data_IF_315732814426
#
_entry.id   IF_315732814426
#
_cell.length_a   1.000
_cell.length_b   1.000
_cell.length_c   1.000
_cell.angle_alpha   90.00
_cell.angle_beta   90.00
_cell.angle_gamma   90.00
#
_symmetry.space_group_name_H-M   'P 1'
#
loop_
_entity.id
_entity.type
_entity.pdbx_description
1 polymer ?
#
# COMPACT_ATOMS: atom_id res chain seq x y z
N UNK A 1 -18.25 37.22 15.44
CA UNK A 1 -16.50 36.58 15.78
C UNK A 1 -17.16 35.37 16.65
N UNK A 2 -17.98 34.81 17.06
CA UNK A 2 -17.92 33.71 17.73
C UNK A 2 -17.74 32.16 16.75
N UNK A 3 -18.57 32.34 15.44
CA UNK A 3 -18.64 31.69 14.26
C UNK A 3 -17.30 31.17 13.86
N UNK A 4 -16.09 32.12 13.79
CA UNK A 4 -14.73 31.46 13.28
C UNK A 4 -14.00 31.04 14.37
N UNK A 5 -14.23 30.68 15.26
CA UNK A 5 -13.46 30.15 16.38
C UNK A 5 -13.65 28.67 16.53
N UNK A 6 -15.20 28.33 16.23
CA UNK A 6 -15.78 27.13 15.89
C UNK A 6 -15.52 26.33 14.82
N UNK A 7 -15.45 26.56 14.25
CA UNK A 7 -14.64 25.95 12.85
C UNK A 7 -12.56 25.90 12.62
N UNK A 8 -12.63 26.72 13.24
CA UNK A 8 -10.97 26.19 13.78
C UNK A 8 -10.88 25.08 14.58
N UNK A 9 -11.55 25.06 15.83
CA UNK A 9 -11.68 23.89 16.27
C UNK A 9 -11.69 22.87 16.01
N UNK A 10 -13.02 22.71 15.17
CA UNK A 10 -13.22 21.41 13.99
C UNK A 10 -12.23 20.57 13.04
N UNK A 11 -11.43 21.93 12.93
CA UNK A 11 -10.67 21.22 11.87
C UNK A 11 -10.16 20.72 12.75
N UNK A 12 -8.93 21.58 13.70
CA UNK A 12 -8.07 21.35 14.45
C UNK A 12 -8.41 19.85 15.00
N UNK A 13 -9.76 19.42 15.43
CA UNK A 13 -10.24 17.87 16.05
C UNK A 13 -10.04 17.43 14.91
N UNK A 14 -10.31 17.42 13.62
CA UNK A 14 -10.19 16.49 12.44
C UNK A 14 -8.59 16.14 12.56
N UNK A 15 -8.08 16.94 11.92
CA UNK A 15 -6.77 17.01 11.49
C UNK A 15 -6.35 16.18 13.04
N UNK A 16 -6.12 16.70 14.06
CA UNK A 16 -5.81 15.48 15.28
C UNK A 16 -6.23 14.35 15.24
N UNK A 17 -7.68 13.99 15.30
CA UNK A 17 -7.90 12.56 14.92
C UNK A 17 -7.51 11.83 13.98
N UNK A 18 -7.51 12.43 12.43
CA UNK A 18 -6.89 12.14 11.50
C UNK A 18 -5.37 11.60 11.56
N UNK A 19 -4.28 12.48 12.65
CA UNK A 19 -3.30 12.47 12.55
C UNK A 19 -2.36 10.73 13.59
N UNK A 20 -3.84 10.85 14.47
CA UNK A 20 -3.24 10.03 16.19
C UNK A 20 -4.02 9.08 15.14
N UNK A 21 -4.78 8.84 14.05
CA UNK A 21 -5.16 7.51 13.69
C UNK A 21 -4.39 6.76 12.49
N UNK A 22 -3.35 7.77 11.86
CA UNK A 22 -2.57 7.50 10.96
C UNK A 22 -1.13 6.84 11.89
N UNK A 23 -0.73 7.53 13.27
CA UNK A 23 0.41 7.11 13.95
C UNK A 23 -0.29 5.60 14.25
N UNK A 24 -1.20 5.40 15.20
CA UNK A 24 -1.64 3.95 15.34
C UNK A 24 -1.41 3.15 14.36
N UNK A 25 -2.49 3.31 13.37
CA UNK A 25 -1.91 2.42 12.29
C UNK A 25 -0.84 2.41 11.69
N UNK A 26 0.16 3.07 11.42
CA UNK A 26 1.34 2.79 10.75
C UNK A 26 2.25 1.81 12.33
N UNK A 27 1.89 2.27 13.61
CA UNK A 27 2.47 1.43 14.53
C UNK A 27 2.15 -0.37 14.72
N UNK A 28 0.94 0.06 14.16
CA UNK A 28 0.34 -1.20 14.38
C UNK A 28 1.01 -1.88 12.87
N UNK A 29 0.90 -1.63 11.66
CA UNK A 29 1.88 -2.36 11.17
C UNK A 29 3.15 -2.45 10.76
N UNK A 30 4.21 -1.83 11.04
CA UNK A 30 5.52 -1.74 11.77
C UNK A 30 5.96 -2.35 12.31
N UNK A 31 5.16 -2.26 13.71
CA UNK A 31 5.56 -3.62 14.99
C UNK A 31 5.25 -4.80 14.30
N UNK A 32 4.52 -5.09 13.86
CA UNK A 32 4.07 -6.35 13.43
C UNK A 32 4.52 -7.04 12.34
N UNK A 33 5.50 -6.10 12.38
CA UNK A 33 6.72 -6.80 10.54
C UNK A 33 8.26 -6.53 11.34
N UNK A 34 8.79 -5.45 11.89
CA UNK A 34 9.98 -5.07 12.42
C UNK A 34 9.88 -5.51 13.95
N UNK A 35 9.23 -6.06 14.70
CA UNK A 35 9.52 -6.92 16.00
C UNK A 35 10.08 -8.53 15.41
N UNK A 36 9.09 -8.78 14.46
CA UNK A 36 9.00 -10.30 13.79
C UNK A 36 11.06 -10.38 12.95
N UNK A 37 10.31 -9.90 11.98
CA UNK A 37 11.58 -10.00 11.02
C UNK A 37 12.83 -8.41 11.24
N UNK A 38 12.37 -7.88 11.81
CA UNK A 38 13.97 -6.64 11.83
C UNK A 38 14.33 -5.84 10.66
N UNK A 39 15.55 -5.86 10.05
CA UNK A 39 15.98 -6.02 8.97
C UNK A 39 17.12 -7.08 8.87
N UNK A 40 16.31 -8.18 9.00
CA UNK A 40 17.05 -9.65 8.32
C UNK A 40 18.29 -10.16 9.19
N UNK A 41 18.41 -9.41 10.62
CA UNK A 41 20.47 -9.68 10.70
C UNK A 41 20.09 -11.08 11.72
N UNK A 42 19.08 -12.04 11.29
CA UNK A 42 19.27 -13.34 11.98
C UNK A 42 19.95 -13.69 11.16
N UNK A 43 21.15 -14.48 11.36
CA UNK A 43 22.17 -14.86 10.89
C UNK A 43 22.38 -16.50 10.64
N UNK A 44 21.34 -17.07 11.69
CA UNK A 44 21.03 -18.10 11.59
C UNK A 44 20.07 -18.97 10.40
N UNK A 45 19.73 -18.28 9.44
CA UNK A 45 19.23 -18.97 8.10
C UNK A 45 20.36 -18.88 7.66
N UNK A 46 21.51 -20.08 7.46
CA UNK A 46 22.39 -20.12 7.16
C UNK A 46 22.86 -19.72 5.52
N UNK A 47 21.47 -19.52 4.46
CA UNK A 47 21.39 -19.27 3.27
C UNK A 47 20.95 -17.98 2.76
N UNK A 48 21.01 -16.78 3.22
CA UNK A 48 20.13 -15.47 3.21
C UNK A 48 20.73 -14.25 4.08
N UNK A 49 22.10 -14.42 2.51
CA UNK A 49 22.73 -13.13 2.95
C UNK A 49 22.08 -11.74 2.44
N UNK A 50 20.75 -11.66 3.22
CA UNK A 50 19.87 -10.37 2.79
C UNK A 50 19.69 -9.33 3.88
N UNK A 51 20.79 -9.14 4.36
CA UNK A 51 20.70 -8.15 5.43
C UNK A 51 20.89 -6.97 4.79
N UNK A 52 20.41 -5.71 6.16
CA UNK A 52 20.59 -4.65 5.32
C UNK A 52 21.88 -4.23 5.66
N UNK A 53 23.32 -4.33 6.38
CA UNK A 53 24.36 -4.19 6.14
C UNK A 53 24.94 -4.17 4.95
N UNK A 54 24.74 -5.85 4.66
CA UNK A 54 24.68 -6.65 2.67
C UNK A 54 24.35 -5.87 2.17
N UNK A 55 22.73 -4.88 1.95
CA UNK A 55 22.48 -4.22 0.93
C UNK A 55 23.17 -2.90 1.31
N UNK A 56 23.70 -2.16 2.55
CA UNK A 56 24.32 -0.81 2.15
C UNK A 56 25.71 -0.87 1.83
N UNK A 57 26.29 -2.18 1.99
CA UNK A 57 27.38 -2.61 1.08
C UNK A 57 27.60 -3.16 -0.41
N UNK A 58 26.45 -3.03 -0.95
CA UNK A 58 26.29 -3.54 -2.31
C UNK A 58 26.78 -5.37 -2.57
N UNK A 59 26.56 -5.81 -1.67
CA UNK A 59 27.42 -7.20 -1.12
C UNK A 59 26.28 -8.31 -1.23
N UNK A 60 24.79 -7.95 -0.91
CA UNK A 60 23.68 -8.86 -1.24
C UNK A 60 23.71 -10.07 -2.35
N UNK A 61 23.14 -10.87 -1.88
CA UNK A 61 23.26 -11.82 -3.26
C UNK A 61 21.67 -11.26 -3.97
N UNK A 62 21.72 -11.69 -5.22
CA UNK A 62 20.54 -11.23 -6.60
C UNK A 62 19.38 -12.15 -6.20
N UNK A 63 18.61 -11.75 -6.37
CA UNK A 63 18.12 -10.11 -7.02
C UNK A 63 18.07 -8.90 -5.68
N UNK A 64 18.06 -9.57 -4.51
CA UNK A 64 18.24 -8.78 -3.13
C UNK A 64 19.06 -7.16 -3.19
N UNK A 65 19.99 -7.55 -3.90
CA UNK A 65 21.51 -6.17 -3.87
C UNK A 65 20.41 -5.00 -5.19
N UNK A 66 19.86 -5.36 -6.46
CA UNK A 66 18.99 -4.12 -7.18
C UNK A 66 18.16 -3.07 -6.14
N UNK A 67 17.61 -3.90 -4.76
CA UNK A 67 17.21 -2.67 -3.94
C UNK A 67 17.90 -2.11 -3.26
N UNK A 68 18.77 -2.03 -3.01
CA UNK A 68 20.25 -1.58 -1.97
C UNK A 68 20.10 -0.35 -2.44
N UNK A 69 19.73 0.50 -3.78
CA UNK A 69 19.71 2.08 -3.61
C UNK A 69 19.36 2.93 -2.62
N UNK A 70 18.46 2.77 -2.12
CA UNK A 70 18.35 3.42 -0.65
C UNK A 70 19.19 3.55 0.32
N UNK A 71 19.43 2.11 0.83
CA UNK A 71 19.80 2.18 1.63
C UNK A 71 21.78 2.62 1.49
N UNK A 72 22.22 2.47 0.14
CA UNK A 72 23.68 2.95 -0.05
C UNK A 72 23.60 4.74 0.36
N UNK A 73 22.32 5.10 -0.75
CA UNK A 73 22.45 6.42 -1.02
C UNK A 73 22.42 7.30 0.43
N UNK A 74 21.91 6.55 1.49
CA UNK A 74 21.65 6.95 2.88
C UNK A 74 23.28 6.79 3.56
N UNK A 75 24.11 5.84 3.30
CA UNK A 75 25.33 5.39 3.78
C UNK A 75 26.10 6.36 3.25
N UNK A 76 26.25 6.32 1.74
CA UNK A 76 26.66 7.48 1.34
C UNK A 76 26.61 9.01 1.85
N UNK A 77 25.74 9.60 1.68
CA UNK A 77 24.85 10.47 2.53
C UNK A 77 25.95 11.06 3.98
N UNK A 78 25.76 10.22 5.08
CA UNK A 78 26.26 10.11 5.93
C UNK A 78 27.93 10.04 6.17
N UNK A 79 28.12 8.72 5.66
CA UNK A 79 29.51 9.23 5.13
C UNK A 79 30.22 10.24 4.78
N UNK A 80 29.36 11.17 4.05
CA UNK A 80 30.38 12.59 4.05
C UNK A 80 30.15 13.57 4.75
N UNK A 81 29.47 12.96 6.00
CA UNK A 81 29.53 13.89 7.31
C UNK A 81 30.91 14.17 7.86
N UNK A 82 30.66 15.29 8.64
CA UNK A 82 31.90 16.02 9.20
C UNK A 82 32.01 14.53 10.14
N UNK A 83 33.27 14.09 11.05
CA UNK A 83 33.47 13.03 12.06
C UNK A 83 32.75 13.71 13.66
N UNK A 84 33.06 14.68 13.55
CA UNK A 84 31.98 15.25 14.82
C UNK A 84 30.47 15.85 14.91
N UNK A 85 29.80 15.95 13.90
CA UNK A 85 28.84 15.31 13.24
C UNK A 85 27.92 14.15 13.29
N UNK A 86 28.86 13.38 12.89
CA UNK A 86 28.49 11.68 12.87
C UNK A 86 28.62 11.14 14.52
N UNK A 87 29.47 11.57 14.97
CA UNK A 87 29.52 11.74 16.89
C UNK A 87 28.66 12.09 17.58
N UNK A 88 27.77 13.37 17.27
CA UNK A 88 27.21 13.54 17.41
C UNK A 88 25.94 13.18 17.09
N UNK A 89 25.36 12.80 16.04
CA UNK A 89 24.16 12.02 15.56
C UNK A 89 24.12 10.89 16.60
N UNK A 90 25.11 10.25 16.31
CA UNK A 90 25.24 8.20 16.70
C UNK A 90 25.31 9.04 18.56
N UNK A 91 25.68 9.83 19.02
CA UNK A 91 25.31 9.70 20.90
C UNK A 91 23.73 10.16 20.94
N UNK A 92 22.89 10.79 20.16
CA UNK A 92 21.14 11.64 20.40
C UNK A 92 20.79 10.21 19.64
N UNK A 93 21.14 9.18 19.09
CA UNK A 93 20.19 8.35 18.69
C UNK A 93 20.31 7.17 19.47
N UNK A 94 21.83 6.68 20.27
CA UNK A 94 21.96 6.12 21.18
C UNK A 94 21.35 6.23 22.65
N UNK A 95 21.67 7.85 22.52
CA UNK A 95 21.13 7.95 24.18
C UNK A 95 20.08 7.18 24.84
N UNK A 96 19.17 6.89 24.13
CA UNK A 96 18.17 6.66 24.76
C UNK A 96 17.47 5.52 23.40
N UNK A 97 18.42 4.36 23.66
CA UNK A 97 18.59 3.24 22.25
C UNK A 97 17.31 2.26 22.64
N UNK A 98 16.00 2.39 22.43
CA UNK A 98 14.83 1.58 22.32
C UNK A 98 14.62 0.92 21.16
N UNK A 99 14.88 1.71 19.91
CA UNK A 99 14.69 1.30 18.92
C UNK A 99 15.80 0.38 18.93
N UNK A 100 17.20 0.54 18.67
CA UNK A 100 17.98 -0.78 18.84
C UNK A 100 17.86 -2.25 19.38
N UNK A 101 17.33 -1.76 21.00
CA UNK A 101 17.07 -3.02 21.52
C UNK A 101 15.79 -4.10 21.22
N UNK A 102 14.61 -2.85 20.36
CA UNK A 102 13.48 -3.79 20.09
C UNK A 102 14.16 -4.09 19.05
N UNK A 103 14.24 -3.66 17.90
CA UNK A 103 14.00 -3.86 16.52
C UNK A 103 15.28 -4.30 16.31
N UNK A 104 16.37 -3.96 16.54
CA UNK A 104 18.07 -4.02 15.28
C UNK A 104 18.97 -5.11 16.78
N UNK A 105 18.51 -5.26 17.70
CA UNK A 105 19.27 -6.25 19.12
C UNK A 105 20.32 -7.07 18.43
N UNK A 106 19.51 -8.14 17.12
CA UNK A 106 20.33 -9.21 16.24
C UNK A 106 21.34 -8.75 15.95
N UNK A 107 21.52 -7.16 15.91
CA UNK A 107 22.71 -7.25 14.67
C UNK A 107 23.93 -6.69 15.49
N UNK A 108 25.14 -7.36 15.64
CA UNK A 108 26.38 -7.52 16.85
C UNK A 108 26.74 -6.32 17.00
N UNK A 109 27.18 -5.92 18.19
CA UNK A 109 27.81 -4.45 18.73
C UNK A 109 29.04 -4.23 17.77
N UNK A 110 29.98 -5.26 17.86
CA UNK A 110 30.75 -4.94 16.42
C UNK A 110 30.71 -4.09 15.10
N UNK A 111 29.42 -4.53 14.65
CA UNK A 111 29.28 -3.52 13.60
C UNK A 111 28.07 -2.19 13.75
N UNK A 112 28.12 -2.07 14.81
CA UNK A 112 27.26 -0.97 14.95
C UNK A 112 28.19 0.78 15.14
N UNK A 113 28.73 1.07 14.41
CA UNK A 113 29.39 2.02 14.02
C UNK A 113 28.62 3.14 13.91
N UNK A 114 29.04 4.31 14.17
CA UNK A 114 28.47 5.81 13.68
C UNK A 114 27.50 5.61 12.64
N UNK A 115 28.38 5.44 11.58
CA UNK A 115 27.28 5.93 9.93
C UNK A 115 26.71 4.04 9.52
N UNK A 116 26.58 3.27 10.55
CA UNK A 116 25.06 2.25 10.19
C UNK A 116 24.31 2.29 11.02
N UNK A 117 24.75 2.71 12.91
CA UNK A 117 23.68 3.13 13.36
C UNK A 117 22.69 4.61 13.11
N UNK A 118 23.54 5.35 11.82
CA UNK A 118 22.76 6.82 11.78
C UNK A 118 22.07 5.99 10.41
N UNK A 119 22.35 5.37 9.99
CA UNK A 119 21.56 4.44 8.27
C UNK A 119 20.37 3.70 8.90
N UNK A 120 20.35 2.85 9.76
CA UNK A 120 19.43 2.39 10.31
C UNK A 120 18.30 2.86 10.63
N UNK A 121 18.96 4.38 11.75
CA UNK A 121 17.57 5.17 11.58
C UNK A 121 17.06 5.98 10.71
N UNK A 122 17.50 6.38 10.00
CA UNK A 122 17.22 6.68 8.56
C UNK A 122 16.12 6.15 8.00
N UNK A 123 17.07 4.75 7.85
CA UNK A 123 15.88 3.31 7.02
C UNK A 123 14.61 3.37 8.25
N UNK A 124 14.65 3.07 9.27
CA UNK A 124 13.43 3.19 10.49
C UNK A 124 12.44 4.21 9.93
N UNK A 125 12.96 5.26 10.33
CA UNK A 125 12.25 6.41 10.07
C UNK A 125 11.47 6.49 8.55
N UNK A 126 12.13 6.10 7.26
CA UNK A 126 12.01 6.02 6.27
C UNK A 126 10.60 4.82 6.02
N UNK A 127 10.54 3.73 6.59
CA UNK A 127 9.41 3.01 6.66
C UNK A 127 8.44 3.45 7.48
N UNK A 128 8.49 4.36 8.54
CA UNK A 128 7.49 4.42 9.71
C UNK A 128 6.70 5.74 7.93
N UNK A 129 7.49 6.80 7.94
CA UNK A 129 7.06 8.04 6.82
C UNK A 129 6.53 7.31 5.52
N UNK A 130 6.81 6.79 5.07
CA UNK A 130 6.46 5.48 3.90
C UNK A 130 5.08 4.82 4.24
N UNK A 131 5.02 4.33 5.52
CA UNK A 131 3.56 3.71 6.22
C UNK A 131 2.27 4.60 6.11
N UNK A 132 2.92 6.13 6.66
CA UNK A 132 2.35 6.88 7.06
C UNK A 132 1.83 7.44 5.74
N UNK A 133 2.36 7.95 4.84
CA UNK A 133 2.38 8.22 3.10
C UNK A 133 1.10 7.63 2.69
N UNK A 134 1.41 6.05 2.70
CA UNK A 134 0.39 5.36 2.10
C UNK A 134 -0.94 5.04 2.89
N UNK A 135 -0.88 4.86 4.16
CA UNK A 135 -2.24 5.15 4.91
C UNK A 135 -3.00 6.49 4.50
N UNK A 136 -2.31 8.04 4.94
CA UNK A 136 -2.90 9.12 4.19
C UNK A 136 -2.93 8.97 2.67
N UNK A 137 -2.41 8.60 1.85
CA UNK A 137 -3.19 8.38 0.38
C UNK A 137 -4.37 7.57 0.05
N UNK A 138 -4.34 6.37 1.14
CA UNK A 138 -5.36 5.49 1.34
C UNK A 138 -6.87 6.42 1.75
N UNK A 139 -6.70 7.25 2.49
CA UNK A 139 -7.76 7.90 3.61
C UNK A 139 -7.92 9.37 2.05
N UNK A 140 -6.75 9.82 1.94
CA UNK A 140 -7.62 10.47 0.69
C UNK A 140 -8.50 10.25 -0.61
N UNK A 141 -7.85 8.81 -0.90
CA UNK A 141 -8.98 8.12 -2.31
C UNK A 141 -10.01 7.73 -1.36
N UNK A 142 -10.28 7.29 0.27
CA UNK A 142 -11.32 6.83 0.44
C UNK A 142 -12.64 8.83 0.43
N UNK A 143 -11.64 9.34 1.13
CA UNK A 143 -12.55 10.48 0.89
C UNK A 143 -12.83 11.29 -0.68
N UNK A 144 -12.09 11.02 -1.70
CA UNK A 144 -12.36 11.14 -2.94
C UNK A 144 -13.65 10.16 -3.50
N UNK A 145 -13.63 8.98 -2.93
CA UNK A 145 -14.43 8.24 -3.23
C UNK A 145 -16.36 8.62 -2.47
N UNK A 146 -16.00 9.72 -2.22
CA UNK A 146 -17.42 10.51 -1.67
C UNK A 146 -17.44 9.36 0.10
N UNK A 147 -16.59 8.51 0.69
CA UNK A 147 -16.89 7.71 1.93
C UNK A 147 -16.65 9.51 3.48
N UNK A 148 -18.13 8.84 4.03
CA UNK A 148 -17.94 10.24 5.06
C UNK A 148 -16.35 10.06 6.41
N UNK A 149 -16.55 11.52 6.53
CA UNK A 149 -14.93 11.43 7.60
C UNK A 149 -14.87 9.83 8.62
N UNK A 150 -15.99 9.45 9.33
CA UNK A 150 -16.17 8.03 10.02
C UNK A 150 -15.23 7.01 9.17
N UNK A 151 -16.34 7.09 7.97
CA UNK A 151 -16.03 5.30 7.04
C UNK A 151 -14.76 5.49 6.70
N UNK A 152 -13.91 6.97 6.03
CA UNK A 152 -12.81 6.58 5.53
C UNK A 152 -11.52 6.53 6.54
N UNK A 153 -11.81 7.20 8.03
CA UNK A 153 -11.06 6.57 8.71
C UNK A 153 -11.53 5.11 9.10
N UNK A 154 -12.44 4.53 9.52
CA UNK A 154 -12.62 2.70 9.50
C UNK A 154 -11.93 2.09 8.74
N UNK A 155 -12.13 2.72 7.26
CA UNK A 155 -11.44 1.84 6.33
C UNK A 155 -9.71 2.08 6.62
N UNK A 156 -9.32 2.96 6.45
CA UNK A 156 -7.89 2.99 6.94
C UNK A 156 -7.59 2.16 8.02
N UNK A 157 -8.26 1.81 8.96
CA UNK A 157 -8.13 1.33 10.59
C UNK A 157 -8.05 -0.44 10.21
N UNK A 158 -9.17 -0.65 9.51
CA UNK A 158 -9.68 -2.01 8.54
C UNK A 158 -8.07 -2.19 7.83
N UNK A 159 -7.60 -1.57 6.23
CA UNK A 159 -6.93 -1.82 6.05
C UNK A 159 -5.35 -2.33 6.71
N UNK A 160 -5.18 -0.79 7.98
CA UNK A 160 -4.29 -1.73 8.98
C UNK A 160 -3.84 -2.75 9.44
N UNK A 161 -5.17 -3.42 10.23
CA UNK A 161 -4.98 -4.55 10.48
C UNK A 161 -5.12 -5.39 8.99
N UNK A 162 -5.40 -5.88 7.83
CA UNK A 162 -5.57 -6.32 6.64
C UNK A 162 -3.67 -6.42 6.74
N UNK A 163 -3.52 -5.31 6.62
CA UNK A 163 -2.04 -5.21 5.56
C UNK A 163 -0.81 -6.18 5.94
N UNK A 164 -0.55 -6.28 7.50
CA UNK A 164 0.00 -6.84 8.41
C UNK A 164 0.17 -8.69 7.62
N UNK A 165 -1.08 -9.06 7.52
CA UNK A 165 -1.16 -10.18 7.48
C UNK A 165 -0.87 -10.88 5.60
N UNK A 166 -0.12 -9.62 5.39
CA UNK A 166 0.25 -10.20 3.60
C UNK A 166 2.18 -10.54 4.15
N UNK A 167 2.49 -10.31 5.18
CA UNK A 167 4.09 -10.18 5.35
C UNK A 167 4.14 -11.63 6.19
N UNK A 168 3.59 -13.30 6.02
CA UNK A 168 3.39 -14.38 6.92
C UNK A 168 4.82 -15.51 6.85
N UNK A 169 5.29 -14.62 5.66
CA UNK A 169 6.96 -15.49 5.17
C UNK A 169 8.07 -14.85 5.89
N UNK A 170 8.33 -13.49 4.94
CA UNK A 170 9.06 -12.35 5.05
C UNK A 170 8.55 -11.30 5.08
N UNK A 171 9.31 -9.70 5.58
CA UNK A 171 8.95 -8.44 5.20
C UNK A 171 10.18 -7.57 4.98
N UNK A 172 10.47 -6.90 4.29
CA UNK A 172 11.45 -5.62 3.98
C UNK A 172 10.99 -4.64 4.12
N UNK A 173 11.94 -3.67 4.34
CA UNK A 173 11.84 -2.22 4.46
C UNK A 173 11.58 -1.62 2.93
N UNK A 174 12.08 -2.03 1.99
CA UNK A 174 11.56 -2.12 0.26
C UNK A 174 10.30 -2.10 0.11
N UNK A 175 9.04 -2.41 1.04
CA UNK A 175 7.77 -2.95 0.73
C UNK A 175 6.52 -1.78 0.91
N UNK A 176 7.39 -0.94 1.57
CA UNK A 176 6.34 0.38 2.42
C UNK A 176 6.85 1.51 1.35
N UNK A 177 8.37 1.35 0.73
CA UNK A 177 8.70 2.32 0.09
C UNK A 177 7.73 2.10 -1.45
N UNK A 178 7.74 0.89 -2.01
CA UNK A 178 6.74 0.24 -2.61
C UNK A 178 5.43 0.74 -2.81
N UNK A 179 4.48 0.20 -1.80
CA UNK A 179 3.42 0.42 -1.11
C UNK A 179 3.33 1.96 -1.78
N UNK A 180 3.88 2.78 -0.74
CA UNK A 180 3.55 4.25 -1.02
C UNK A 180 3.61 4.80 -2.27
N UNK A 181 4.71 4.27 -2.54
CA UNK A 181 4.81 4.64 -3.97
C UNK A 181 3.86 4.47 -5.14
N UNK A 182 3.44 3.36 -5.12
CA UNK A 182 2.00 2.91 -6.25
C UNK A 182 1.03 3.67 -5.27
N UNK A 183 0.39 3.74 -4.14
CA UNK A 183 -0.51 4.43 -3.80
C UNK A 183 -0.44 6.14 -4.36
N UNK A 184 0.84 6.40 -4.28
CA UNK A 184 1.15 7.89 -4.49
C UNK A 184 0.58 8.22 -6.07
N UNK A 185 1.46 6.76 -7.25
CA UNK A 185 0.83 7.27 -8.50
C UNK A 185 -0.22 7.07 -8.81
N UNK A 186 -0.86 6.10 -7.97
CA UNK A 186 -2.27 6.08 -8.32
C UNK A 186 -3.38 7.32 -7.99
N UNK A 187 -3.41 7.91 -6.87
CA UNK A 187 -3.75 9.24 -6.45
C UNK A 187 -3.20 10.36 -7.46
N UNK A 188 -2.16 10.72 -8.04
CA UNK A 188 -1.88 11.19 -8.83
C UNK A 188 -2.60 11.03 -10.14
N UNK A 189 -2.42 10.30 -10.32
CA UNK A 189 -3.11 9.85 -11.91
C UNK A 189 -4.93 9.86 -11.89
N UNK A 190 -5.53 9.66 -10.56
CA UNK A 190 -6.61 10.12 -10.33
C UNK A 190 -7.16 11.59 -10.25
N UNK A 191 -6.00 12.30 -9.78
CA UNK A 191 -5.80 13.83 -9.60
C UNK A 191 -5.44 14.81 -10.58
N UNK A 192 -5.55 13.34 -12.14
CA UNK A 192 -4.98 14.46 -13.50
C UNK A 192 -3.48 14.82 -13.28
N UNK A 193 -3.12 14.99 -12.41
CA UNK A 193 -1.72 15.47 -12.27
C UNK A 193 -0.20 14.08 -12.92
N UNK A 194 -0.55 14.00 -13.98
CA UNK A 194 0.13 13.03 -14.74
C UNK A 194 1.88 13.36 -14.52
N UNK A 195 2.74 14.54 -14.34
CA UNK A 195 3.71 14.87 -13.94
C UNK A 195 4.24 14.53 -13.21
N UNK A 196 3.32 14.59 -12.16
CA UNK A 196 3.53 13.96 -10.63
C UNK A 196 3.48 12.51 -10.52
N UNK A 197 2.52 12.01 -11.03
CA UNK A 197 2.56 10.35 -11.44
C UNK A 197 4.12 9.88 -12.05
N UNK A 198 3.88 10.73 -12.92
CA UNK A 198 5.41 10.12 -13.59
C UNK A 198 6.88 10.46 -12.98
N UNK A 199 6.56 11.20 -12.08
CA UNK A 199 7.98 11.72 -11.20
C UNK A 199 7.77 10.87 -10.50
N UNK A 200 6.64 10.21 -9.25
CA UNK A 200 6.59 9.17 -8.74
C UNK A 200 6.91 8.03 -9.02
N UNK A 201 6.75 7.64 -10.30
CA UNK A 201 7.10 6.39 -10.98
C UNK A 201 8.63 6.22 -11.20
N UNK A 202 9.13 7.69 -11.47
CA UNK A 202 10.72 7.41 -11.86
C UNK A 202 11.44 7.18 -10.63
N UNK A 203 10.82 7.77 -9.32
CA UNK A 203 11.71 7.97 -8.18
C UNK A 203 11.42 6.16 -7.53
N UNK A 204 10.19 6.02 -7.26
CA UNK A 204 9.75 4.50 -7.26
C UNK A 204 10.13 3.77 -7.45
N UNK A 205 10.90 3.28 -8.79
CA UNK A 205 11.10 2.19 -10.05
C UNK A 205 12.97 2.09 -9.12
N UNK A 206 13.25 2.86 -8.61
CA UNK A 206 14.75 2.24 -7.70
C UNK A 206 14.54 1.59 -6.48
N UNK A 207 13.38 1.21 -5.97
CA UNK A 207 13.37 0.60 -5.37
C UNK A 207 13.02 -1.15 -5.33
N UNK A 208 12.39 -1.36 -6.05
CA UNK A 208 11.92 -2.66 -6.74
C UNK A 208 11.93 -2.78 -8.59
N UNK A 209 12.16 -3.78 -8.61
CA UNK A 209 12.78 -4.09 -10.42
C UNK A 209 11.60 -4.34 -10.89
N UNK A 210 10.41 -4.89 -10.18
CA UNK A 210 9.08 -5.09 -10.45
C UNK A 210 7.98 -4.26 -10.81
N UNK A 211 8.60 -2.37 -10.19
CA UNK A 211 7.58 -1.49 -10.43
C UNK A 211 6.97 -1.54 -11.82
N UNK A 212 7.67 -1.66 -12.99
CA UNK A 212 7.45 -0.94 -14.55
C UNK A 212 5.86 -1.47 -14.67
N UNK A 213 5.48 -3.04 -13.69
CA UNK A 213 4.10 -3.20 -13.53
C UNK A 213 3.13 -1.79 -13.44
N UNK A 214 3.46 -1.03 -12.56
CA UNK A 214 2.40 -0.28 -12.16
C UNK A 214 2.13 0.90 -12.95
N UNK A 215 2.86 1.23 -13.90
CA UNK A 215 2.76 2.42 -15.48
C UNK A 215 1.64 1.44 -16.33
N UNK A 216 1.99 0.20 -16.40
CA UNK A 216 0.84 -0.49 -17.59
C UNK A 216 -0.47 -0.82 -17.20
N UNK A 217 -0.74 -1.09 -15.49
CA UNK A 217 -1.54 -1.33 -14.71
C UNK A 217 -2.64 0.12 -14.71
N UNK A 218 -1.81 1.19 -14.90
CA UNK A 218 -2.37 2.66 -14.72
C UNK A 218 -2.83 2.83 -16.09
N UNK A 219 -2.29 2.76 -16.79
CA UNK A 219 -2.81 2.40 -18.72
C UNK A 219 -4.51 2.12 -18.48
N UNK A 220 -4.87 1.26 -17.76
CA UNK A 220 -6.46 1.12 -17.71
C UNK A 220 -6.85 1.77 -16.58
N UNK A 221 -6.48 2.44 -15.69
CA UNK A 221 -7.10 3.44 -14.91
C UNK A 221 -7.11 4.35 -15.42
N UNK A 222 -6.65 4.66 -16.92
CA UNK A 222 -7.49 6.46 -17.62
C UNK A 222 -8.90 6.57 -17.53
N UNK A 223 -9.30 8.11 -16.95
CA UNK A 223 -10.64 8.39 -17.51
C UNK A 223 -11.04 8.29 -19.25
N UNK A 224 -12.16 7.84 -19.39
CA UNK A 224 -12.74 7.49 -20.53
C UNK A 224 -12.12 8.71 -21.74
N UNK A 225 -12.04 10.01 -21.25
CA UNK A 225 -12.35 11.38 -22.24
C UNK A 225 -10.63 11.76 -22.26
N UNK A 226 -10.08 10.85 -21.67
CA UNK A 226 -8.29 10.91 -22.48
C UNK A 226 -8.32 10.46 -23.34
N UNK A 227 -7.66 10.70 -24.80
CA UNK A 227 -7.38 9.85 -25.64
C UNK A 227 -6.70 8.80 -25.54
N UNK A 228 -6.59 8.27 -26.88
CA UNK A 228 -5.24 6.90 -26.44
C UNK A 228 -4.18 7.23 -26.72
N UNK A 229 -3.81 7.91 -27.58
CA UNK A 229 -2.62 8.85 -27.85
C UNK A 229 -2.03 9.63 -26.81
N UNK A 230 -2.64 9.99 -25.78
CA UNK A 230 -2.12 10.59 -24.29
C UNK A 230 -1.91 9.33 -23.57
N UNK A 231 -2.81 8.76 -23.34
CA UNK A 231 -2.37 7.26 -22.51
C UNK A 231 -0.93 6.86 -22.58
N UNK A 232 -0.92 6.65 -24.13
CA UNK A 232 0.18 5.27 -24.70
C UNK A 232 1.41 6.33 -24.59
N UNK A 233 1.55 7.80 -24.92
CA UNK A 233 2.80 8.28 -24.49
C UNK A 233 3.18 8.74 -23.29
N UNK A 234 2.00 9.16 -22.35
CA UNK A 234 2.26 8.82 -20.80
C UNK A 234 3.17 7.46 -19.74
N UNK A 235 2.49 6.65 -20.82
CA UNK A 235 2.40 5.23 -20.79
C UNK A 235 4.49 4.58 -21.20
N UNK A 236 4.50 5.49 -21.84
CA UNK A 236 5.87 5.31 -23.18
C UNK A 236 7.19 5.87 -22.10
N UNK A 237 6.61 7.16 -21.95
CA UNK A 237 7.62 7.84 -20.63
C UNK A 237 7.57 7.45 -19.75
N UNK A 238 6.48 7.00 -19.01
CA UNK A 238 6.66 6.16 -17.70
C UNK A 238 7.80 4.80 -17.56
N UNK A 239 7.82 4.27 -18.68
CA UNK A 239 8.23 3.15 -19.17
C UNK A 239 9.69 2.77 -19.39
N UNK A 240 9.65 4.15 -19.98
CA UNK A 240 11.25 4.84 -20.36
C UNK A 240 12.26 5.06 -19.06
N UNK A 241 11.70 5.75 -17.82
CA UNK A 241 11.87 5.88 -16.55
C UNK A 241 12.62 4.59 -16.06
N UNK A 242 11.45 3.92 -15.78
CA UNK A 242 11.43 2.44 -15.12
C UNK A 242 12.91 1.40 -16.01
N UNK A 243 12.77 1.42 -17.25
CA UNK A 243 13.63 1.05 -18.02
C UNK A 243 15.44 1.52 -17.57
N UNK A 244 15.21 3.05 -17.87
CA UNK A 244 16.50 3.59 -17.47
C UNK A 244 16.89 3.69 -15.95
N UNK A 245 15.88 3.27 -14.57
CA UNK A 245 16.18 2.97 -13.40
C UNK A 245 16.70 1.48 -13.45
N UNK A 246 15.58 0.66 -14.01
CA UNK A 246 16.49 -0.79 -14.20
C UNK A 246 17.72 -0.69 -14.50
N UNK A 247 17.89 -0.32 -15.37
CA UNK A 247 19.79 -0.35 -15.90
C UNK A 247 20.41 -0.20 -14.96
N UNK A 248 20.12 1.62 -14.05
CA UNK A 248 21.37 2.20 -13.42
C UNK A 248 21.25 1.19 -12.03
N UNK A 249 20.50 0.49 -11.61
CA UNK A 249 19.99 -0.17 -10.32
C UNK A 249 20.73 -1.84 -10.46
N UNK A 250 21.04 -2.65 -11.82
CA UNK A 250 21.29 -3.68 -12.35
C UNK A 250 22.61 -3.26 -12.67
N UNK A 251 23.41 -2.40 -13.41
CA UNK A 251 24.61 -2.35 -13.77
C UNK A 251 25.50 -2.24 -12.57
N UNK A 252 26.53 -3.35 -12.26
CA UNK A 252 27.30 -3.07 -11.48
C UNK A 252 27.38 -4.48 -10.43
N UNK A 253 26.29 -4.89 -10.67
CA UNK A 253 26.16 -6.25 -9.40
C UNK A 253 26.20 -7.88 -10.16
N UNK A 254 26.81 -7.70 -11.54
CA UNK A 254 27.11 -9.23 -12.28
C UNK A 254 28.05 -10.00 -11.69
N UNK A 255 28.91 -9.86 -10.58
CA UNK A 255 29.13 -10.53 -9.70
C UNK A 255 29.04 -10.68 -8.67
N UNK A 256 27.78 -10.10 -8.49
CA UNK A 256 26.98 -11.01 -7.39
C UNK A 256 26.73 -12.20 -6.93
N UNK A 257 26.67 -13.00 -5.77
CA UNK A 257 26.36 -14.29 -5.85
C UNK A 257 24.83 -14.31 -6.29
N UNK A 258 24.24 -15.19 -6.74
CA UNK A 258 22.38 -15.34 -6.74
C UNK A 258 22.21 -15.32 -8.42
N UNK A 259 20.94 -15.51 -8.67
CA UNK A 259 20.40 -15.27 -9.84
C UNK A 259 19.49 -14.26 -10.19
N UNK A 260 19.00 -13.57 -11.11
CA UNK A 260 18.02 -12.38 -11.47
C UNK A 260 16.88 -12.82 -10.57
N UNK A 261 16.50 -13.66 -10.66
CA UNK A 261 14.54 -14.34 -9.86
C UNK A 261 15.42 -15.63 -9.62
N UNK A 262 14.80 -15.78 -8.19
CA UNK A 262 14.63 -17.22 -7.35
C UNK A 262 13.31 -18.09 -7.71
N UNK A 263 13.76 -18.92 -8.11
CA UNK A 263 12.55 -19.92 -8.75
C UNK A 263 12.30 -21.45 -7.64
N UNK A 264 10.93 -20.79 -7.29
CA UNK A 264 10.29 -21.58 -6.15
C UNK A 264 9.07 -22.27 -6.08
N UNK A 265 8.66 -22.45 -7.45
CA UNK A 265 7.37 -23.63 -8.39
C UNK A 265 6.96 -24.81 -7.65
N UNK A 266 8.18 -25.36 -7.36
CA UNK A 266 7.86 -26.58 -6.34
C UNK A 266 7.19 -26.36 -5.17
N UNK A 267 8.15 -25.83 -4.41
CA UNK A 267 7.58 -25.15 -2.96
C UNK A 267 6.21 -24.68 -3.06
N UNK A 268 5.90 -23.47 -3.77
CA UNK A 268 4.38 -23.14 -4.17
C UNK A 268 3.23 -24.42 -4.26
N UNK A 269 3.84 -25.12 -5.14
CA UNK A 269 2.56 -26.44 -5.89
C UNK A 269 2.39 -27.05 -4.54
N UNK A 270 3.64 -27.72 -3.57
CA UNK A 270 3.56 -27.97 -2.10
C UNK A 270 2.75 -27.79 -1.46
N UNK A 271 3.17 -25.97 -1.11
CA UNK A 271 2.30 -25.42 -0.02
C UNK A 271 0.97 -25.24 -0.49
N UNK A 272 0.49 -24.96 -1.80
CA UNK A 272 -0.92 -24.66 -2.30
C UNK A 272 -1.57 -26.01 -2.46
N UNK A 273 -0.99 -27.16 -2.21
CA UNK A 273 -2.19 -28.47 -2.47
C UNK A 273 -1.87 -29.17 -0.85
N UNK A 274 -1.31 -28.60 0.15
CA UNK A 274 -1.30 -29.06 1.30
C UNK A 274 -2.95 -28.68 1.98
N UNK A 275 -3.66 -29.18 2.42
CA UNK A 275 -5.33 -28.43 2.99
C UNK A 275 -4.72 -27.89 4.67
N UNK A 276 -3.48 -28.46 5.51
CA UNK A 276 -3.40 -27.61 6.41
C UNK A 276 -2.94 -26.20 6.18
N UNK A 277 -1.94 -25.54 5.31
CA UNK A 277 -1.96 -24.11 4.99
C UNK A 277 -2.67 -23.56 4.63
N UNK A 278 -4.40 -23.70 5.02
CA UNK A 278 -5.31 -22.64 4.99
C UNK A 278 -5.82 -23.25 6.55
N UNK A 279 -5.18 -23.76 7.47
CA UNK A 279 -5.93 -23.98 8.81
C UNK A 279 -5.26 -22.99 9.53
N UNK A 280 -3.66 -22.41 8.76
CA UNK A 280 -2.63 -22.56 9.75
C UNK A 280 -2.67 -20.83 10.50
N UNK A 281 -2.32 -20.75 11.48
CA UNK A 281 -2.27 -19.71 12.58
C UNK A 281 -0.79 -19.39 12.70
N UNK A 282 -0.70 -17.90 12.75
CA UNK A 282 0.72 -17.17 12.81
C UNK A 282 0.57 -15.66 13.55
N UNK A 283 1.52 -15.60 14.25
CA UNK A 283 2.09 -14.61 15.57
C UNK A 283 2.78 -13.53 14.77
N UNK A 284 1.87 -13.15 13.81
CA UNK A 284 2.05 -11.67 13.23
C UNK A 284 2.06 -10.36 13.99
N UNK A 285 0.59 -9.88 14.41
CA UNK A 285 0.56 -8.92 15.16
C UNK A 285 0.91 -8.70 16.63
N UNK A 286 1.01 -9.95 16.96
CA UNK A 286 1.79 -10.18 18.58
C UNK A 286 2.11 -11.69 18.94
N UNK A 287 3.51 -11.74 19.53
CA UNK A 287 4.01 -13.01 19.55
C UNK A 287 3.13 -13.84 20.12
N UNK A 288 2.82 -14.07 21.03
CA UNK A 288 1.26 -14.57 21.62
C UNK A 288 0.41 -14.57 20.96
N UNK A 289 -0.21 -14.09 19.98
CA UNK A 289 -1.63 -14.11 19.45
C UNK A 289 -1.91 -14.63 18.42
N UNK A 290 -2.28 -15.91 18.20
CA UNK A 290 -2.99 -16.77 16.96
C UNK A 290 -3.39 -15.83 16.29
N UNK A 291 -3.07 -15.25 15.25
CA UNK A 291 -3.71 -14.58 13.60
C UNK A 291 -4.37 -15.43 12.76
N UNK A 292 -5.14 -15.77 12.56
CA UNK A 292 -5.34 -16.69 11.64
C UNK A 292 -4.58 -15.83 9.94
N UNK A 293 -4.02 -17.23 9.23
CA UNK A 293 -3.63 -16.55 7.77
C UNK A 293 -4.69 -16.20 7.00
N UNK A 294 -4.28 -15.59 5.99
CA UNK A 294 -4.92 -14.46 4.88
C UNK A 294 -5.96 -15.77 4.34
N UNK A 295 -5.34 -16.96 3.62
CA UNK A 295 -5.80 -18.11 3.13
C UNK A 295 -7.01 -18.40 4.10
N UNK A 296 -6.63 -18.65 5.52
CA UNK A 296 -7.79 -19.38 6.62
C UNK A 296 -9.43 -18.92 6.38
N UNK A 297 -9.95 -19.76 6.53
CA UNK A 297 -11.34 -19.48 6.18
C UNK A 297 -12.30 -18.25 7.00
N UNK A 298 -11.50 -18.16 8.11
CA UNK A 298 -11.95 -16.91 9.03
C UNK A 298 -11.90 -15.78 8.49
N UNK A 299 -10.81 -15.53 7.58
CA UNK A 299 -10.21 -14.31 6.92
C UNK A 299 -10.69 -13.96 5.47
N UNK A 300 -10.64 -15.44 4.38
CA UNK A 300 -10.86 -15.41 3.50
C UNK A 300 -12.39 -15.24 3.00
N UNK A 301 -13.40 -15.68 3.53
CA UNK A 301 -14.50 -16.12 3.19
C UNK A 301 -15.49 -14.97 3.37
N UNK A 302 -15.22 -14.13 4.61
CA UNK A 302 -15.59 -12.73 4.48
C UNK A 302 -15.38 -11.68 3.84
N UNK A 303 -13.82 -12.02 3.25
CA UNK A 303 -13.30 -11.08 2.39
C UNK A 303 -13.67 -11.07 1.02
N UNK A 304 -13.97 -12.47 0.62
CA UNK A 304 -14.52 -12.80 -0.61
C UNK A 304 -15.59 -12.50 -0.90
N UNK A 305 -16.53 -12.03 0.43
CA UNK A 305 -18.02 -12.26 0.26
C UNK A 305 -18.30 -10.72 -0.22
N UNK A 306 -17.18 -9.84 0.43
CA UNK A 306 -17.13 -8.26 0.14
C UNK A 306 -16.83 -7.63 -0.73
N UNK A 307 -15.19 -8.48 -1.05
CA UNK A 307 -15.01 -7.61 -2.73
C UNK A 307 -15.99 -8.29 -3.54
N UNK A 308 -16.69 -9.19 -3.77
CA UNK A 308 -17.44 -9.85 -4.84
C UNK A 308 -18.71 -8.91 -4.74
N UNK A 309 -19.16 -8.48 -3.61
CA UNK A 309 -20.15 -7.55 -3.35
C UNK A 309 -19.55 -5.92 -4.42
N UNK A 310 -18.33 -5.39 -3.24
CA UNK A 310 -17.90 -4.36 -3.99
C UNK A 310 -17.62 -4.85 -5.14
N UNK A 311 -17.08 -5.38 -5.89
CA UNK A 311 -16.57 -5.63 -7.34
C UNK A 311 -17.89 -5.57 -7.88
N UNK A 312 -19.00 -6.13 -7.74
CA UNK A 312 -20.28 -5.84 -8.32
C UNK A 312 -20.73 -4.24 -8.63
N UNK A 313 -20.65 -3.61 -7.69
CA UNK A 313 -20.60 -2.12 -7.47
C UNK A 313 -19.52 -1.16 -7.88
N UNK A 314 -18.44 -1.30 -8.42
CA UNK A 314 -17.52 -0.59 -9.00
C UNK A 314 -17.45 -0.57 -10.34
N UNK A 315 -17.24 0.63 -11.06
CA UNK A 315 -17.42 0.53 -12.59
C UNK A 315 -16.17 -0.15 -13.42
N UNK A 316 -16.13 -0.36 -14.45
CA UNK A 316 -15.52 -1.37 -15.16
C UNK A 316 -14.14 -0.87 -15.30
N UNK A 317 -13.97 0.56 -15.22
CA UNK A 317 -12.73 1.00 -15.10
C UNK A 317 -11.92 0.35 -14.23
N UNK A 318 -12.25 0.31 -12.89
CA UNK A 318 -11.55 0.18 -11.62
C UNK A 318 -11.42 -1.47 -11.89
N UNK A 319 -12.63 -2.55 -12.32
CA UNK A 319 -12.26 -3.80 -12.98
C UNK A 319 -11.27 -4.01 -13.52
N UNK A 320 -10.82 -3.10 -14.76
CA UNK A 320 -10.10 -3.38 -15.78
C UNK A 320 -8.55 -3.22 -15.01
N UNK A 321 -8.42 -1.95 -14.41
CA UNK A 321 -7.41 -1.64 -13.71
C UNK A 321 -7.26 -2.48 -12.18
N UNK A 322 -7.97 -3.40 -11.94
CA UNK A 322 -7.67 -4.57 -10.94
C UNK A 322 -6.83 -5.60 -11.89
N UNK A 323 -7.60 -6.01 -13.17
CA UNK A 323 -7.04 -7.41 -13.85
C UNK A 323 -5.93 -7.11 -14.12
N UNK A 324 -5.50 -5.61 -15.04
CA UNK A 324 -4.00 -5.69 -15.69
C UNK A 324 -3.11 -4.85 -14.11
N UNK A 325 -3.53 -5.12 -13.03
CA UNK A 325 -2.31 -5.16 -12.07
C UNK A 325 -2.30 -6.70 -11.26
N UNK A 326 -3.28 -7.57 -11.13
CA UNK A 326 -3.19 -8.42 -10.46
C UNK A 326 -3.07 -9.78 -11.51
N UNK A 327 -3.23 -9.67 -13.01
CA UNK A 327 -2.91 -11.13 -13.80
C UNK A 327 -1.23 -11.11 -13.54
N UNK A 328 -0.66 -9.76 -14.56
CA UNK A 328 1.08 -10.65 -14.53
C UNK A 328 1.53 -10.66 -13.19
N UNK A 329 1.14 -10.19 -11.91
CA UNK A 329 1.61 -10.66 -11.06
C UNK A 329 1.22 -12.10 -10.06
N UNK A 330 0.26 -12.68 -10.37
CA UNK A 330 -0.41 -13.61 -10.53
C UNK A 330 0.38 -15.23 -11.64
N UNK A 331 0.90 -14.52 -12.41
CA UNK A 331 1.73 -15.04 -13.53
C UNK A 331 2.88 -15.26 -12.92
N UNK A 332 3.51 -14.68 -12.57
CA UNK A 332 5.33 -14.31 -12.18
C UNK A 332 4.90 -15.11 -10.57
N UNK A 333 4.19 -14.65 -9.65
CA UNK A 333 4.14 -15.55 -8.42
C UNK A 333 4.10 -17.15 -8.40
N UNK A 334 3.66 -17.75 -9.55
CA UNK A 334 3.38 -18.85 -9.45
C UNK A 334 4.91 -19.73 -9.20
N UNK A 335 5.91 -18.95 -10.52
CA UNK A 335 7.17 -19.40 -10.21
C UNK A 335 8.03 -19.31 -9.27
N UNK A 336 7.98 -17.70 -9.20
CA UNK A 336 8.89 -16.67 -8.70
C UNK A 336 7.90 -16.41 -7.03
N UNK A 337 7.22 -16.14 -6.54
CA UNK A 337 6.71 -15.92 -5.47
C UNK A 337 6.96 -16.91 -4.56
N UNK A 338 6.87 -16.84 -3.29
CA UNK A 338 6.99 -17.52 -1.73
C UNK A 338 6.02 -18.41 -1.32
N UNK A 339 5.34 -19.46 -1.27
CA UNK A 339 4.24 -19.69 -0.29
C UNK A 339 3.41 -18.75 -0.81
N UNK A 340 2.67 -18.04 0.61
CA UNK A 340 1.57 -17.22 1.00
C UNK A 340 2.51 -16.08 1.33
N UNK A 341 3.50 -15.41 0.55
CA UNK A 341 4.38 -13.79 0.62
C UNK A 341 2.94 -12.71 -0.08
N UNK A 342 1.53 -12.76 0.17
CA UNK A 342 0.65 -11.88 -0.77
C UNK A 342 1.64 -10.56 -0.53
N UNK A 343 1.92 -10.32 -0.16
CA UNK A 343 2.70 -9.03 0.21
C UNK A 343 3.69 -8.75 -1.45
N UNK A 344 3.74 -9.47 -1.98
CA UNK A 344 4.44 -9.56 -3.29
C UNK A 344 3.07 -9.02 -4.39
N UNK A 345 1.88 -8.96 -3.79
CA UNK A 345 0.53 -8.22 -4.83
C UNK A 345 0.54 -6.76 -4.44
N UNK A 346 1.50 -6.67 -3.92
CA UNK A 346 1.66 -4.88 -3.33
C UNK A 346 1.20 -3.69 -4.62
N UNK A 347 1.57 -4.08 -5.75
CA UNK A 347 1.15 -3.52 -6.94
C UNK A 347 -0.50 -3.29 -7.07
N UNK A 348 -1.25 -4.42 -7.00
CA UNK A 348 -2.31 -4.31 -6.82
C UNK A 348 -3.22 -3.66 -6.05
N UNK A 349 -2.91 -3.68 -4.71
CA UNK A 349 -3.30 -2.96 -3.46
C UNK A 349 -3.77 -1.90 -4.25
N UNK A 350 -3.21 -0.93 -4.59
CA UNK A 350 -4.12 0.44 -5.06
C UNK A 350 -5.47 0.24 -5.69
N UNK A 351 -5.47 -1.07 -6.95
CA UNK A 351 -6.43 -1.37 -7.82
C UNK A 351 -8.10 -2.11 -6.46
N UNK A 352 -7.22 -3.44 -5.57
CA UNK A 352 -7.68 -3.59 -4.64
C UNK A 352 -8.79 -2.86 -3.72
N UNK A 353 -7.74 -1.85 -3.16
CA UNK A 353 -8.38 -0.83 -2.25
C UNK A 353 -9.30 0.16 -2.94
N UNK A 354 -9.55 0.35 -4.48
CA UNK A 354 -10.23 1.28 -5.36
C UNK A 354 -11.72 0.11 -5.38
N UNK A 355 -11.55 -0.99 -5.74
CA UNK A 355 -12.64 -1.94 -5.63
C UNK A 355 -13.33 -2.05 -3.63
N UNK A 356 -12.56 -2.21 -3.21
CA UNK A 356 -13.31 -2.28 -1.98
C UNK A 356 -14.13 -0.76 -1.43
N UNK A 357 -13.34 0.25 -1.41
CA UNK A 357 -14.00 1.91 -1.52
C UNK A 357 -15.89 1.82 -1.42
N UNK A 358 -15.59 1.03 -2.80
CA UNK A 358 -17.08 0.81 -3.34
C UNK A 358 -17.84 -0.06 -2.62
N UNK A 359 -17.20 -1.12 -1.39
CA UNK A 359 -18.05 -2.16 -1.00
C UNK A 359 -18.34 -1.49 0.28
N UNK A 360 -17.00 -0.54 1.17
CA UNK A 360 -17.04 0.14 2.41
C UNK A 360 -18.32 0.77 2.59
N UNK A 361 -18.80 1.67 1.55
CA UNK A 361 -19.74 2.61 1.48
C UNK A 361 -21.58 1.42 1.72
N UNK A 362 -21.20 0.41 1.76
CA UNK A 362 -22.35 -0.49 1.60
C UNK A 362 -22.37 -1.61 2.71
N UNK A 363 -21.13 -1.56 3.75
CA UNK A 363 -21.12 -2.53 4.50
C UNK A 363 -21.96 -3.05 5.36
N UNK A 364 -22.56 -2.16 5.64
CA UNK A 364 -24.03 -2.90 6.57
C UNK A 364 -24.61 -3.62 5.75
N UNK A 365 -25.25 -2.92 4.28
CA UNK A 365 -26.34 -3.98 3.33
C UNK A 365 -25.63 -5.18 3.05
N UNK A 366 -24.12 -5.56 3.15
CA UNK A 366 -23.57 -6.50 2.18
C UNK A 366 -24.43 -7.92 3.50
N UNK A 367 -23.79 -7.50 4.31
CA UNK A 367 -23.67 -8.28 5.71
C UNK A 367 -25.16 -8.41 6.23
N UNK A 368 -26.14 -7.26 6.29
CA UNK A 368 -27.66 -7.09 7.05
C UNK A 368 -28.19 -8.26 6.18
N UNK A 369 -28.31 -9.03 4.96
CA UNK A 369 -29.46 -9.46 4.12
C UNK A 369 -29.79 -10.84 4.84
N UNK A 370 -29.18 -10.97 5.88
CA UNK A 370 -29.86 -12.63 6.16
C UNK A 370 -31.24 -12.49 7.39
N UNK A 371 -32.21 -11.61 7.77
CA UNK A 371 -32.95 -10.90 8.44
C UNK A 371 -34.34 -10.14 7.42
N UNK A 372 -34.85 -10.76 6.67
CA UNK A 372 -35.86 -10.61 6.10
C UNK A 372 -36.19 -11.40 4.72
N UNK A 373 -36.86 -12.48 5.23
CA UNK A 373 -37.98 -13.19 4.47
C UNK A 373 -39.47 -13.20 5.91
N UNK A 374 -40.35 -12.36 5.67
CA UNK A 374 -41.31 -12.72 4.71
C UNK A 374 -42.57 -11.62 4.10
N UNK A 375 -42.45 -11.34 2.73
CA UNK A 375 -43.98 -10.43 2.38
C UNK A 375 -44.82 -10.98 3.32
N UNK A 376 -45.53 -10.31 3.68
CA UNK A 376 -46.94 -10.39 5.06
C UNK A 376 -47.31 -9.53 2.91
N UNK A 377 -47.89 -10.19 2.90
CA UNK A 377 -49.06 -9.75 1.19
C UNK A 377 -50.03 -8.64 2.03
N UNK A 378 -49.49 -7.51 2.46
CA UNK A 378 -50.85 -6.53 2.34
C UNK A 378 -51.37 -6.37 0.98
N UNK A 379 -52.94 -7.08 0.92
CA UNK A 379 -53.83 -6.58 0.38
C UNK A 379 -53.83 -5.19 0.65
N UNK A 380 -53.23 -4.06 0.21
CA UNK A 380 -54.17 -3.08 0.52
C UNK A 380 -54.98 -3.13 -1.36
N UNK A 381 -56.43 -2.58 -0.89
CA UNK A 381 -57.31 -2.44 -1.96
C UNK A 381 -57.15 -1.12 -3.10
N UNK A 382 -56.97 -1.31 -4.77
CA UNK A 382 -56.90 -0.51 -5.58
C UNK A 382 -58.12 0.29 -5.06
N UNK A 383 -58.01 1.89 -4.45
CA UNK A 383 -58.68 2.62 -5.25
C UNK A 383 -58.43 3.78 -5.11
N UNK A 384 -58.28 4.15 -7.24
CA UNK A 384 -59.40 4.23 -7.07
C UNK A 384 -59.07 6.04 -7.59
N UNK A 385 -59.11 6.83 -8.73
CA UNK A 385 -59.21 8.41 -8.95
C UNK A 385 -58.86 9.34 -8.22
N UNK A 386 -58.14 9.87 -9.16
CA UNK A 386 -58.25 10.56 -10.05
C UNK A 386 -56.73 11.54 -10.47
N UNK A 387 -56.94 11.95 -11.52
CA UNK A 387 -55.77 12.73 -11.41
C UNK A 387 -56.02 14.62 -11.72
N UNK A 388 -55.34 15.28 -11.55
CA UNK A 388 -55.34 16.88 -11.55
C UNK A 388 -54.46 16.87 -12.86
N UNK A 389 -54.55 17.21 -14.16
CA UNK A 389 -53.78 18.28 -15.58
C UNK A 389 -53.42 19.53 -14.10
N UNK A 390 -52.02 20.12 -14.42
CA UNK A 390 -51.95 21.70 -14.17
C UNK A 390 -50.19 21.71 -14.84
N UNK A 391 -50.88 22.23 -16.13
CA UNK A 391 -50.30 23.64 -16.81
C UNK A 391 -48.57 23.11 -17.29
N UNK A 392 -48.53 23.18 -18.21
CA UNK A 392 -47.15 23.79 -19.03
C UNK A 392 -46.83 24.98 -18.57
N UNK A 393 -45.85 25.60 -18.47
CA UNK A 393 -44.74 26.95 -18.44
C UNK A 393 -43.76 26.97 -18.84
N UNK A 394 -43.51 27.85 -19.54
CA UNK A 394 -42.29 28.26 -20.86
C UNK A 394 -41.05 28.20 -20.24
N UNK A 395 -39.89 27.99 -21.22
CA UNK A 395 -38.99 28.54 -21.20
C UNK A 395 -38.13 29.45 -20.08
N UNK A 396 -37.03 28.75 -19.75
CA UNK A 396 -35.72 29.41 -18.99
C UNK A 396 -34.31 28.74 -19.87
N UNK A 397 -34.12 30.13 -20.12
CA UNK A 397 -32.19 29.93 -20.73
C UNK A 397 -31.84 30.01 -19.77
N UNK A 398 -30.67 29.42 -19.73
CA UNK A 398 -29.93 29.29 -18.58
C UNK A 398 -28.20 28.99 -19.48
N UNK A 399 -27.64 29.87 -19.43
CA UNK A 399 -26.19 30.11 -19.16
C UNK A 399 -25.41 28.90 -18.87
N UNK A 400 -24.29 28.64 -19.21
CA UNK A 400 -23.28 27.58 -18.68
C UNK A 400 -22.84 27.77 -17.63
N UNK A 401 -23.15 27.37 -15.95
CA UNK A 401 -22.55 27.16 -15.25
C UNK A 401 -21.35 26.90 -15.12
N UNK A 402 -20.23 27.82 -14.95
CA UNK A 402 -19.11 27.71 -14.41
C UNK A 402 -18.85 26.56 -12.94
N UNK A 403 -18.33 25.72 -13.09
CA UNK A 403 -18.05 24.78 -12.03
C UNK A 403 -16.90 25.25 -11.15
N UNK A 404 -17.66 26.06 -10.31
CA UNK A 404 -16.53 26.27 -9.05
C UNK A 404 -16.04 25.07 -8.31
N UNK A 405 -14.87 24.50 -8.50
CA UNK A 405 -14.14 23.60 -8.20
C UNK A 405 -13.82 23.78 -6.15
N UNK A 406 -15.05 23.66 -5.75
CA UNK A 406 -14.69 23.97 -4.13
C UNK A 406 -13.43 23.19 -3.70
N UNK A 407 -12.23 24.49 -3.29
CA UNK A 407 -10.93 23.97 -3.30
C UNK A 407 -11.34 24.47 -1.20
N UNK A 408 -11.67 23.00 -0.94
CA UNK A 408 -11.59 22.94 0.97
C UNK A 408 -10.15 21.92 0.68
N UNK A 409 -9.37 22.31 0.77
CA UNK A 409 -7.85 21.78 1.35
C UNK A 409 -7.54 22.22 2.50
#
# INVERSE_FOLDING_TARGET
MKSIGRHWVLAFCRFSIVLVTLLICTGNITNSVLLKWGFHEDRNSANYHITLPEMMDGTARKPFVYRASFPMSVKWAVSRLPPDLQAKLYTQVTQHDSIRSQYFSRLPARYWTPVVSITYYITYFTVLAATISALWLIYLLARMHVLTFGQALTFVVAFSLFYPLTFQESAFYYDFLELSGVFAACFFLMRRHMLACTICIAVFSFNKETFFLAPLALFFLHERDVSLRARASWLAAQLACCLVTRHLITSGYDTNIGGTVEFHLVENVRFWIDPKTYLSFWNLISRSVPTPSIQNPLVIVPLVIFLRAAWRFADRRYRHYLHAALWPLVVLFIPFGYRDEVRAFSLAFPALTLIALHGASRFTQIFSSATEPSRVASKLPLVGTTLPQTQRAASLVLAPRRREIQRDV
#
